data_IF_592963836020
#
_entry.id   IF_592963836020
#
_cell.length_a   1.000
_cell.length_b   1.000
_cell.length_c   1.000
_cell.angle_alpha   90.00
_cell.angle_beta   90.00
_cell.angle_gamma   90.00
#
_symmetry.space_group_name_H-M   'P 1'
#
loop_
_entity.id
_entity.type
_entity.pdbx_description
1 polymer ?
#
# COMPACT_ATOMS: atom_id res chain seq x y z
N UNK A 1 -17.72 -5.85 -27.64
CA UNK A 1 -16.68 -6.37 -26.95
C UNK A 1 -15.21 -5.64 -27.01
N UNK A 2 -15.36 -5.17 -28.40
CA UNK A 2 -13.72 -4.28 -28.40
C UNK A 2 -13.68 -2.42 -27.65
N UNK A 3 -14.81 -1.82 -27.39
CA UNK A 3 -14.96 -0.87 -26.68
C UNK A 3 -15.21 -1.00 -25.36
N UNK A 4 -15.58 -2.01 -24.68
CA UNK A 4 -15.22 -3.17 -23.13
C UNK A 4 -13.75 -3.54 -22.84
N UNK A 5 -13.27 -3.80 -23.90
CA UNK A 5 -11.57 -3.85 -23.78
C UNK A 5 -10.93 -3.11 -23.63
N UNK A 6 -11.19 -1.39 -24.58
CA UNK A 6 -10.57 -0.44 -24.80
C UNK A 6 -10.62 0.11 -23.27
N UNK A 7 -11.48 0.46 -22.68
CA UNK A 7 -12.29 1.34 -21.64
C UNK A 7 -11.63 0.22 -20.37
N UNK A 8 -11.67 -0.99 -20.54
CA UNK A 8 -11.30 -1.60 -18.88
C UNK A 8 -9.76 -1.70 -18.85
N UNK A 9 -8.90 -1.63 -20.36
CA UNK A 9 -7.07 -0.92 -20.58
C UNK A 9 -6.88 0.27 -19.74
N UNK A 10 -7.78 1.38 -20.20
CA UNK A 10 -8.02 2.43 -19.82
C UNK A 10 -7.27 2.70 -18.41
N UNK A 11 -8.83 1.98 -17.53
CA UNK A 11 -9.12 2.30 -16.01
C UNK A 11 -7.54 1.39 -15.50
N UNK A 12 -7.26 0.63 -16.39
CA UNK A 12 -5.78 -0.25 -15.74
C UNK A 12 -5.31 0.33 -15.42
N UNK A 13 -4.61 1.20 -16.45
CA UNK A 13 -3.53 1.94 -16.66
C UNK A 13 -3.82 3.18 -15.89
N UNK A 14 -4.69 3.45 -15.66
CA UNK A 14 -4.81 5.13 -15.09
C UNK A 14 -4.89 4.40 -13.50
N UNK A 15 -5.12 3.11 -12.97
CA UNK A 15 -5.22 2.58 -11.37
C UNK A 15 -3.39 2.70 -11.62
N UNK A 16 -2.76 2.20 -12.41
CA UNK A 16 -1.47 1.97 -12.32
C UNK A 16 -0.67 3.22 -12.25
N UNK A 17 -1.18 4.36 -13.28
CA UNK A 17 -0.47 5.64 -13.19
C UNK A 17 -0.86 6.10 -11.69
N UNK A 18 -2.00 6.28 -11.18
CA UNK A 18 -2.03 6.56 -9.91
C UNK A 18 -1.27 5.93 -8.67
N UNK A 19 -1.28 4.23 -8.93
CA UNK A 19 -0.28 3.77 -7.24
C UNK A 19 1.25 4.45 -8.07
N UNK A 20 1.53 3.81 -9.19
CA UNK A 20 2.91 5.07 -9.01
C UNK A 20 3.42 6.03 -8.77
N UNK A 21 2.61 7.20 -8.79
CA UNK A 21 2.57 8.41 -8.57
C UNK A 21 2.60 8.42 -7.29
N UNK A 22 1.65 7.92 -6.64
CA UNK A 22 1.46 7.83 -4.76
C UNK A 22 2.93 7.27 -4.46
N UNK A 23 4.01 6.96 -4.71
CA UNK A 23 5.00 6.95 -4.42
C UNK A 23 6.21 7.82 -3.85
N UNK A 24 5.44 9.32 -4.58
CA UNK A 24 6.17 10.36 -4.46
C UNK A 24 6.11 11.39 -3.71
N UNK A 25 4.76 11.14 -2.77
CA UNK A 25 4.04 11.83 -1.92
C UNK A 25 5.09 11.78 -0.46
N UNK A 26 5.26 12.99 -0.22
CA UNK A 26 6.49 13.17 0.90
C UNK A 26 6.05 12.16 2.26
N UNK A 27 4.46 12.61 2.53
CA UNK A 27 4.07 11.87 3.87
C UNK A 27 3.11 10.28 3.77
N UNK A 28 3.34 9.76 2.65
CA UNK A 28 2.59 8.37 2.14
C UNK A 28 3.54 7.28 1.52
N UNK A 29 3.27 6.44 1.51
CA UNK A 29 3.99 5.00 1.15
C UNK A 29 2.90 4.93 -0.25
N UNK A 30 3.91 4.25 -1.10
CA UNK A 30 2.92 3.72 -2.39
C UNK A 30 1.55 2.63 -2.26
N UNK A 31 0.75 2.93 -2.79
CA UNK A 31 -0.24 2.49 -2.72
C UNK A 31 -0.58 1.10 -2.71
N UNK A 32 0.13 0.00 -3.26
CA UNK A 32 0.52 -1.10 -3.60
C UNK A 32 2.08 -1.40 -3.31
N UNK A 33 2.36 -2.39 -2.10
CA UNK A 33 3.66 -2.62 -1.79
C UNK A 33 3.50 -4.89 -1.36
N UNK A 34 4.81 -4.83 -1.26
CA UNK A 34 4.73 -6.53 -0.92
C UNK A 34 5.74 -6.33 0.61
N UNK A 35 5.35 -7.63 1.11
CA UNK A 35 6.26 -8.04 2.46
C UNK A 35 7.84 -8.44 2.39
N UNK A 36 8.43 -8.14 2.95
CA UNK A 36 10.08 -8.04 2.61
C UNK A 36 10.84 -9.23 4.00
N UNK A 37 10.14 -9.49 4.95
CA UNK A 37 10.46 -9.54 6.39
C UNK A 37 9.19 -10.75 7.17
N UNK A 38 9.75 -11.52 8.01
CA UNK A 38 9.12 -12.34 8.36
C UNK A 38 8.02 -11.58 9.73
N UNK A 39 8.66 -10.52 10.09
CA UNK A 39 8.35 -9.95 11.40
C UNK A 39 6.58 -10.29 11.79
N UNK A 40 6.05 -10.16 10.62
CA UNK A 40 4.34 -10.11 10.44
C UNK A 40 3.49 -11.61 10.66
N UNK A 41 4.92 -12.83 10.32
CA UNK A 41 4.15 -14.31 10.36
C UNK A 41 3.28 -14.05 12.00
N UNK A 42 2.09 -15.28 11.58
CA UNK A 42 1.76 -15.43 10.84
C UNK A 42 0.57 -14.52 9.67
N UNK A 43 0.47 -13.98 10.19
CA UNK A 43 -0.58 -12.87 9.60
C UNK A 43 -0.02 -12.12 8.13
N UNK A 44 1.00 -12.22 7.63
CA UNK A 44 1.58 -12.02 6.34
C UNK A 44 3.02 -12.34 6.54
N UNK A 45 3.40 -13.06 5.38
CA UNK A 45 4.64 -14.00 4.91
C UNK A 45 4.78 -12.87 3.77
N UNK A 46 6.54 -13.17 3.82
CA UNK A 46 7.35 -12.88 2.70
C UNK A 46 6.96 -12.88 1.43
N UNK A 47 6.37 -11.82 0.39
CA UNK A 47 6.24 -11.87 -0.74
C UNK A 47 4.50 -11.54 -1.00
N UNK A 48 3.86 -11.36 0.03
CA UNK A 48 2.84 -11.34 -0.28
C UNK A 48 2.66 -9.16 -0.19
N UNK A 49 1.62 -9.53 -1.05
CA UNK A 49 1.17 -8.13 -1.85
C UNK A 49 0.09 -7.68 -0.97
N UNK A 50 0.32 -6.00 -0.70
CA UNK A 50 -0.80 -5.53 0.10
C UNK A 50 -0.85 -4.25 -0.56
N UNK A 51 -2.25 -3.87 -0.14
CA UNK A 51 -3.01 -2.52 -0.88
C UNK A 51 -2.69 -1.28 0.52
N UNK A 52 -2.43 -0.22 0.24
CA UNK A 52 -2.63 0.65 1.89
C UNK A 52 -3.47 1.57 1.12
N UNK A 53 -4.27 1.88 2.25
CA UNK A 53 -5.50 2.83 2.45
C UNK A 53 -4.83 4.37 2.55
N UNK A 54 -4.65 5.47 1.56
CA UNK A 54 -4.82 6.76 1.48
C UNK A 54 -4.57 7.48 2.86
N UNK A 55 -3.89 8.30 3.35
CA UNK A 55 -3.91 8.67 4.95
C UNK A 55 -5.54 9.90 4.93
N UNK A 56 -5.61 10.31 3.86
CA UNK A 56 -6.83 11.19 3.57
C UNK A 56 -7.79 10.28 3.59
N UNK A 57 -8.04 9.19 3.36
CA UNK A 57 -9.36 8.54 3.39
C UNK A 57 -8.87 7.13 4.78
N UNK A 58 -7.84 6.89 5.15
CA UNK A 58 -7.49 6.38 6.77
C UNK A 58 -8.50 6.87 7.64
N UNK A 59 -8.98 6.62 8.36
CA UNK A 59 -9.92 7.05 9.99
C UNK A 59 -8.03 7.01 10.56
N UNK A 60 -9.35 7.39 12.39
CA UNK A 60 -8.54 6.99 13.58
C UNK A 60 -7.51 5.35 13.28
N UNK A 61 -6.60 5.63 14.26
CA UNK A 61 -5.74 4.25 14.03
C UNK A 61 -6.26 3.76 15.42
N UNK A 62 -6.25 2.04 15.35
CA UNK A 62 -7.43 1.62 16.48
C UNK A 62 -6.48 0.78 16.94
N UNK A 63 -6.10 0.05 18.34
CA UNK A 63 -5.54 -1.34 18.40
C UNK A 63 -6.08 -2.60 17.49
N UNK A 64 -5.18 -2.89 17.32
CA UNK A 64 -5.32 -3.97 16.20
C UNK A 64 -5.18 -3.56 14.45
N UNK A 65 -5.73 -2.52 13.88
CA UNK A 65 -4.50 -2.41 13.06
C UNK A 65 -3.97 -2.57 12.24
N UNK A 66 -3.42 -2.96 11.31
CA UNK A 66 -2.27 -3.11 10.29
C UNK A 66 -1.75 -1.62 9.70
N UNK A 67 -0.77 -1.04 10.61
CA UNK A 67 -0.34 0.20 9.76
C UNK A 67 0.78 0.22 9.09
N UNK A 68 1.08 1.10 7.93
CA UNK A 68 2.03 1.26 6.94
C UNK A 68 3.03 2.53 7.94
N UNK A 69 3.89 2.52 8.70
CA UNK A 69 4.77 3.71 8.87
C UNK A 69 6.25 3.81 8.96
N UNK A 70 7.15 5.11 8.54
CA UNK A 70 9.01 5.06 8.86
C UNK A 70 9.22 5.88 9.75
N UNK A 71 10.10 5.35 10.16
CA UNK A 71 11.40 5.77 11.28
C UNK A 71 11.64 7.08 10.49
N UNK A 72 11.99 8.11 11.20
CA UNK A 72 12.75 9.36 10.42
C UNK A 72 14.01 9.62 9.97
N UNK A 73 14.89 8.12 11.00
CA UNK A 73 16.15 8.12 10.59
C UNK A 73 16.27 6.76 9.84
N UNK A 74 15.49 5.81 9.28
CA UNK A 74 15.63 4.75 8.79
C UNK A 74 14.99 4.45 6.97
N UNK A 75 15.42 4.04 6.22
CA UNK A 75 15.18 3.84 5.20
C UNK A 75 13.72 2.80 4.91
N UNK A 76 12.99 3.67 4.16
CA UNK A 76 12.06 2.16 3.64
C UNK A 76 10.52 2.08 4.64
N UNK A 77 9.66 1.85 4.60
CA UNK A 77 8.96 2.07 5.51
C UNK A 77 8.41 0.71 6.16
N UNK A 78 7.72 0.47 7.05
CA UNK A 78 7.42 -0.80 7.84
C UNK A 78 5.82 -1.29 8.04
N UNK A 79 5.48 -2.26 8.58
CA UNK A 79 4.58 -2.83 8.66
C UNK A 79 4.56 -3.81 10.05
N UNK A 80 3.08 -2.77 10.86
CA UNK A 80 3.25 -3.97 12.10
C UNK A 80 1.68 -3.66 12.35
N UNK A 81 1.19 -4.41 13.30
CA UNK A 81 -0.42 -4.14 13.89
C UNK A 81 0.48 -4.00 15.58
N UNK A 82 -0.99 -2.48 15.45
CA UNK A 82 -1.18 -1.85 16.58
C UNK A 82 -1.57 -2.59 18.05
N UNK A 83 -0.76 -2.81 19.11
CA UNK A 83 -1.24 -3.45 20.24
C UNK A 83 -1.26 -2.10 21.15
#
# INVERSE_FOLDING_TARGET
>A
MRRAFDIAVIILTMIVVVVALSGYLPEQAMLLSYVRSDSMKPTMNVGDVFFIIPRFLAGEVNVGDVIVFRFPNEQGYFVHRVV
#
